data_IF_779345427673
#
_entry.id   IF_779345427673
#
_cell.length_a   1.000
_cell.length_b   1.000
_cell.length_c   1.000
_cell.angle_alpha   90.00
_cell.angle_beta   90.00
_cell.angle_gamma   90.00
#
_symmetry.space_group_name_H-M   'P 1'
#
loop_
_entity.id
_entity.type
_entity.pdbx_description
1 polymer ?
#
# COMPACT_ATOMS: atom_id res chain seq x y z
N UNK A 1 7.13 11.39 -14.49
CA UNK A 1 6.99 10.71 -14.31
C UNK A 1 6.24 9.69 -15.06
N UNK A 2 6.71 8.64 -15.37
CA UNK A 2 5.96 7.60 -16.40
C UNK A 2 5.83 6.25 -15.11
N UNK A 3 4.82 5.75 -15.97
CA UNK A 3 4.09 4.50 -14.79
C UNK A 3 5.38 3.60 -14.28
N UNK A 4 6.07 3.05 -15.47
CA UNK A 4 7.25 2.44 -15.06
C UNK A 4 8.35 3.01 -14.10
N UNK A 5 8.19 4.44 -14.07
CA UNK A 5 8.94 4.90 -13.18
C UNK A 5 8.50 4.94 -11.58
N UNK A 6 6.99 4.82 -11.79
CA UNK A 6 6.56 4.46 -10.54
C UNK A 6 6.69 3.20 -9.72
N UNK A 7 6.51 2.12 -10.98
CA UNK A 7 7.03 0.64 -10.08
C UNK A 7 8.39 1.06 -9.68
N UNK A 8 9.41 1.44 -10.37
CA UNK A 8 10.41 1.46 -10.07
C UNK A 8 10.70 2.36 -8.70
N UNK A 9 10.02 3.14 -8.17
CA UNK A 9 9.85 3.63 -6.94
C UNK A 9 8.86 2.83 -5.94
N UNK A 10 8.13 2.21 -6.09
CA UNK A 10 7.54 1.56 -5.64
C UNK A 10 8.45 0.71 -5.40
N UNK A 11 9.28 -0.17 -5.93
CA UNK A 11 10.57 -1.29 -5.74
C UNK A 11 11.57 -0.83 -4.68
N UNK A 12 11.92 0.47 -4.86
CA UNK A 12 13.12 1.28 -4.01
C UNK A 12 12.32 1.48 -2.76
N UNK A 13 11.08 1.54 -2.50
CA UNK A 13 10.29 1.76 -1.44
C UNK A 13 10.57 0.76 -0.40
N UNK A 14 10.09 -0.23 -1.12
CA UNK A 14 9.81 -1.90 -0.70
C UNK A 14 11.11 -2.14 -0.33
N UNK A 15 12.54 -2.31 -1.45
CA UNK A 15 13.00 -2.70 -0.53
C UNK A 15 13.80 -1.69 0.80
N UNK A 16 13.69 -0.77 0.86
CA UNK A 16 13.95 -0.11 1.92
C UNK A 16 13.31 -0.73 3.60
N UNK A 17 11.95 -0.43 2.88
CA UNK A 17 11.27 -1.23 4.15
C UNK A 17 11.76 -2.67 4.67
N UNK A 18 11.89 -3.51 3.71
CA UNK A 18 12.54 -4.95 3.57
C UNK A 18 13.74 -4.98 4.53
N UNK A 19 14.69 -4.03 4.48
CA UNK A 19 16.01 -3.60 4.90
C UNK A 19 15.94 -3.22 6.04
N UNK A 20 15.10 -2.16 6.67
CA UNK A 20 14.94 -1.86 7.97
C UNK A 20 14.29 -2.82 8.48
N UNK A 21 13.49 -3.90 8.16
CA UNK A 21 12.82 -4.85 9.10
C UNK A 21 13.49 -5.65 9.13
N UNK A 22 14.44 -6.44 7.98
CA UNK A 22 15.94 -7.25 8.36
C UNK A 22 16.52 -6.70 9.95
N UNK A 23 17.05 -5.26 9.56
CA UNK A 23 18.03 -4.76 10.79
C UNK A 23 17.18 -4.85 12.15
N UNK A 24 15.71 -4.56 11.86
CA UNK A 24 14.85 -4.71 13.13
C UNK A 24 15.05 -6.31 13.58
N UNK A 25 14.85 -6.99 12.87
CA UNK A 25 14.74 -8.53 13.14
C UNK A 25 16.20 -8.92 13.91
N UNK A 26 17.63 -8.50 13.71
CA UNK A 26 18.48 -8.62 14.07
C UNK A 26 19.00 -7.60 15.44
N UNK A 27 18.44 -6.82 15.94
CA UNK A 27 18.59 -5.71 16.62
C UNK A 27 17.70 -6.01 17.95
N UNK A 28 16.47 -6.05 17.59
CA UNK A 28 15.78 -5.96 18.49
C UNK A 28 13.89 -7.11 18.27
N UNK A 29 14.70 -8.62 17.96
CA UNK A 29 13.53 -9.34 17.99
C UNK A 29 12.44 -9.49 18.96
N UNK A 30 12.54 -8.77 19.84
CA UNK A 30 11.21 -9.09 20.95
C UNK A 30 10.05 -8.09 20.39
N UNK A 31 10.63 -6.59 19.80
CA UNK A 31 9.41 -5.74 19.93
C UNK A 31 8.49 -5.63 18.93
N UNK A 32 7.31 -6.89 19.15
CA UNK A 32 6.26 -7.70 18.83
C UNK A 32 5.68 -6.27 18.02
N UNK A 33 5.27 -5.31 18.87
CA UNK A 33 4.11 -3.98 17.99
C UNK A 33 5.12 -3.37 17.22
N UNK A 34 6.38 -3.25 17.16
CA UNK A 34 7.08 -2.85 16.08
C UNK A 34 6.81 -3.47 14.90
N UNK A 35 7.54 -5.03 14.93
CA UNK A 35 7.61 -5.87 14.24
C UNK A 35 6.07 -5.77 13.36
N UNK A 36 4.91 -6.00 13.81
CA UNK A 36 3.34 -6.15 13.84
C UNK A 36 3.12 -4.82 12.55
N UNK A 37 3.71 -3.51 12.95
CA UNK A 37 3.24 -2.74 12.41
C UNK A 37 3.47 -2.20 11.53
N UNK A 38 5.57 -2.81 11.14
CA UNK A 38 6.50 -2.93 10.08
C UNK A 38 5.85 -3.88 9.11
N UNK A 39 5.76 -4.98 9.48
CA UNK A 39 4.47 -6.33 8.61
C UNK A 39 3.30 -5.57 7.64
N UNK A 40 2.38 -5.18 8.60
CA UNK A 40 1.52 -4.73 7.86
C UNK A 40 1.86 -3.15 7.18
N UNK A 41 2.56 -2.84 7.73
CA UNK A 41 3.08 -1.31 6.57
C UNK A 41 3.92 -1.87 5.45
N UNK A 42 4.25 -3.10 5.14
CA UNK A 42 5.15 -4.09 4.06
C UNK A 42 3.94 -4.49 2.93
N UNK A 43 3.05 -5.35 3.84
CA UNK A 43 1.78 -6.03 3.13
C UNK A 43 0.93 -5.24 2.43
N UNK A 44 0.63 -3.95 2.97
CA UNK A 44 0.18 -2.72 2.26
C UNK A 44 0.49 -2.28 1.16
N UNK A 45 1.84 -1.91 1.29
CA UNK A 45 2.81 -1.51 0.12
C UNK A 45 2.77 -2.33 -1.08
N UNK A 46 2.36 -3.10 -0.47
CA UNK A 46 3.02 -4.71 -1.51
C UNK A 46 1.68 -5.05 -2.44
N UNK A 47 0.59 -5.43 -1.80
CA UNK A 47 -0.59 -4.86 -2.18
C UNK A 47 -1.01 -3.84 -3.55
N UNK A 48 -0.41 -2.82 -3.11
CA UNK A 48 -0.87 -1.65 -3.99
C UNK A 48 0.51 -1.59 -5.19
N UNK A 49 1.41 -2.12 -4.68
CA UNK A 49 2.00 -2.25 -5.73
C UNK A 49 1.91 -3.42 -7.03
N UNK A 50 1.28 -4.53 -6.48
CA UNK A 50 0.26 -5.93 -7.29
C UNK A 50 -0.78 -4.98 -7.99
N UNK A 51 -1.73 -4.25 -7.61
CA UNK A 51 -2.51 -3.65 -8.31
C UNK A 51 -2.02 -2.87 -9.36
N UNK A 52 -1.10 -2.34 -9.24
CA UNK A 52 -0.51 -1.00 -10.47
C UNK A 52 0.21 -1.63 -10.99
N UNK A 53 0.89 -2.66 -10.71
CA UNK A 53 1.58 -3.94 -11.95
C UNK A 53 0.64 -4.45 -12.81
N UNK A 54 -0.70 -4.57 -11.86
CA UNK A 54 -1.49 -5.77 -12.53
C UNK A 54 -2.20 -4.79 -13.85
N UNK A 55 -2.47 -3.75 -13.06
CA UNK A 55 -3.15 -2.79 -14.31
C UNK A 55 -2.43 -2.20 -15.65
N UNK A 56 -1.03 -2.75 -15.17
CA UNK A 56 0.25 -2.28 -16.44
C UNK A 56 0.39 -3.48 -17.35
N UNK A 57 0.38 -4.41 -16.68
CA UNK A 57 0.63 -5.74 -17.25
C UNK A 57 -1.03 -6.08 -18.53
N UNK A 58 -1.64 -5.66 -17.94
CA UNK A 58 -3.22 -6.12 -18.23
C UNK A 58 -3.10 -4.65 -19.64
N UNK A 59 -2.76 -3.75 -19.34
CA UNK A 59 -2.70 -2.69 -20.22
C UNK A 59 -2.24 -2.74 -21.54
N UNK A 60 -0.73 -3.35 -21.25
CA UNK A 60 0.05 -3.59 -22.19
C UNK A 60 -0.22 -4.84 -23.28
N UNK A 61 -0.87 -6.03 -22.27
CA UNK A 61 -1.41 -7.03 -23.40
C UNK A 61 -2.57 -6.74 -24.02
N UNK A 62 -3.13 -5.80 -23.79
CA UNK A 62 -4.33 -5.35 -24.52
C UNK A 62 -4.08 -4.23 -25.64
N UNK A 63 -2.82 -4.22 -25.43
CA UNK A 63 -2.31 -2.90 -27.14
C UNK A 63 -1.23 -3.72 -27.34
N UNK A 64 -0.59 -4.55 -26.63
CA UNK A 64 0.20 -5.48 -27.27
C UNK A 64 -0.13 -7.15 -27.32
N UNK A 65 -1.17 -7.39 -27.91
CA UNK A 65 -1.86 -8.90 -28.01
C UNK A 65 -0.58 -9.90 -28.31
N UNK A 66 0.72 -9.69 -29.09
CA UNK A 66 1.65 -10.78 -29.93
C UNK A 66 2.31 -10.41 -28.61
N UNK A 67 3.06 -10.28 -27.06
CA UNK A 67 3.07 -10.23 -26.20
C UNK A 67 2.97 -11.17 -25.19
N UNK A 68 1.60 -11.55 -25.40
CA UNK A 68 0.63 -12.98 -24.42
C UNK A 68 1.29 -13.80 -24.05
N UNK A 69 2.36 -14.25 -25.38
CA UNK A 69 3.06 -15.77 -24.83
C UNK A 69 4.46 -15.35 -24.00
N UNK A 70 4.57 -14.48 -23.48
CA UNK A 70 5.92 -14.09 -23.01
C UNK A 70 5.83 -15.03 -21.27
N UNK A 71 6.64 -15.43 -20.65
CA UNK A 71 6.95 -16.63 -19.93
C UNK A 71 6.10 -16.38 -18.55
N UNK A 72 5.46 -17.21 -17.94
CA UNK A 72 4.73 -17.18 -16.93
C UNK A 72 4.57 -15.75 -15.89
N UNK A 73 3.59 -15.29 -15.99
CA UNK A 73 3.67 -14.27 -14.51
C UNK A 73 3.85 -14.75 -13.14
N UNK A 74 4.93 -14.07 -12.68
CA UNK A 74 5.69 -14.38 -11.75
C UNK A 74 5.03 -12.78 -11.12
N UNK A 75 4.21 -13.07 -10.42
CA UNK A 75 3.49 -11.69 -10.09
C UNK A 75 4.07 -11.90 -8.15
N UNK A 76 3.46 -11.28 -7.18
CA UNK A 76 4.09 -11.08 -5.87
C UNK A 76 2.78 -11.94 -5.07
N UNK A 77 2.52 -12.64 -5.53
CA UNK A 77 0.93 -13.36 -4.90
C UNK A 77 1.65 -14.07 -3.47
N UNK A 78 2.36 -14.79 -3.76
CA UNK A 78 3.35 -15.43 -2.42
C UNK A 78 3.63 -14.61 -1.28
N UNK A 79 4.44 -13.81 -2.10
CA UNK A 79 4.86 -13.43 -0.95
C UNK A 79 4.32 -11.91 0.09
N UNK A 80 2.78 -11.84 -0.69
CA UNK A 80 1.97 -11.28 0.07
C UNK A 80 1.05 -12.09 0.57
N UNK A 81 1.02 -13.43 0.29
CA UNK A 81 0.31 -14.29 1.17
C UNK A 81 1.34 -14.91 2.58
N UNK A 82 2.49 -14.84 2.25
CA UNK A 82 3.26 -14.94 3.59
C UNK A 82 3.10 -13.63 4.27
N UNK A 83 3.61 -12.41 4.21
CA UNK A 83 3.39 -11.19 5.11
C UNK A 83 2.08 -11.57 5.61
N UNK A 84 0.72 -11.54 4.87
CA UNK A 84 -0.49 -11.92 5.36
C UNK A 84 -0.79 -12.69 6.72
N UNK A 85 0.19 -14.22 6.19
CA UNK A 85 0.37 -14.96 7.86
C UNK A 85 0.99 -14.56 8.77
N UNK A 86 2.09 -13.92 8.23
CA UNK A 86 3.21 -13.43 9.28
C UNK A 86 1.84 -12.01 9.93
N UNK A 87 1.71 -10.99 9.37
CA UNK A 87 0.54 -10.16 9.93
C UNK A 87 -0.16 -10.93 11.16
N UNK A 88 -0.93 -12.26 10.29
CA UNK A 88 -1.94 -12.57 11.01
C UNK A 88 -1.77 -13.42 12.58
N UNK A 89 -0.32 -14.03 12.60
CA UNK A 89 0.49 -14.16 13.14
C UNK A 89 0.78 -13.19 14.70
N UNK A 90 1.44 -12.32 14.34
CA UNK A 90 1.86 -10.79 15.24
C UNK A 90 0.41 -10.77 15.64
N UNK A 91 -1.16 -10.84 15.12
CA UNK A 91 -2.09 -10.30 15.79
C UNK A 91 -2.80 -11.57 17.01
N UNK A 92 -2.02 -12.77 16.98
CA UNK A 92 -2.53 -13.76 17.73
C UNK A 92 -1.79 -14.02 19.37
N UNK A 93 -1.10 -12.47 19.77
CA UNK A 93 -0.90 -12.41 21.03
C UNK A 93 0.55 -12.93 21.31
N UNK A 94 0.84 -13.25 22.46
CA UNK A 94 1.97 -13.57 23.43
C UNK A 94 2.37 -14.83 23.08
N UNK A 95 1.63 -15.92 22.97
CA UNK A 95 1.63 -17.17 22.33
C UNK A 95 2.73 -17.78 21.47
N UNK A 96 2.74 -16.86 20.46
CA UNK A 96 3.29 -17.10 19.14
C UNK A 96 4.70 -17.07 19.09
N UNK A 97 5.68 -18.25 18.88
CA UNK A 97 7.04 -18.51 18.90
C UNK A 97 7.71 -17.27 17.83
N UNK A 98 8.52 -16.44 18.52
CA UNK A 98 9.47 -15.06 18.04
C UNK A 98 10.35 -16.06 17.15
N UNK A 99 11.16 -17.10 17.48
CA UNK A 99 11.76 -17.26 16.12
C UNK A 99 11.44 -17.83 14.63
N UNK A 100 10.22 -18.42 14.96
CA UNK A 100 9.27 -18.90 13.96
C UNK A 100 8.86 -17.38 12.88
N UNK A 101 7.96 -16.43 14.00
CA UNK A 101 7.67 -15.15 13.52
C UNK A 101 9.11 -14.72 12.44
N UNK A 102 10.17 -14.42 12.72
CA UNK A 102 11.41 -14.31 12.36
C UNK A 102 11.81 -15.20 11.34
N UNK A 103 12.02 -16.39 11.07
CA UNK A 103 12.30 -17.33 10.07
C UNK A 103 11.25 -16.72 9.22
N UNK A 104 9.69 -16.44 9.17
CA UNK A 104 8.90 -16.37 8.20
C UNK A 104 8.98 -14.89 7.74
N UNK A 105 9.52 -13.63 8.58
CA UNK A 105 9.53 -12.52 7.86
C UNK A 105 10.80 -12.44 6.99
N UNK A 106 11.76 -13.11 7.12
CA UNK A 106 12.68 -13.37 6.72
C UNK A 106 12.97 -13.59 5.36
N UNK A 107 12.08 -15.42 5.37
CA UNK A 107 11.75 -15.75 3.93
C UNK A 107 10.77 -14.88 3.15
N UNK A 108 9.65 -14.11 3.63
CA UNK A 108 9.41 -13.53 3.20
C UNK A 108 10.19 -12.67 2.43
N UNK A 109 10.59 -11.52 3.10
CA UNK A 109 11.78 -10.42 2.63
C UNK A 109 12.83 -10.70 1.44
N UNK A 110 13.34 -12.05 1.41
CA UNK A 110 14.49 -12.60 0.59
C UNK A 110 13.41 -13.05 -0.78
N UNK A 111 12.04 -13.73 -0.69
CA UNK A 111 11.34 -13.96 -1.87
C UNK A 111 11.12 -12.66 -2.85
N UNK A 112 10.52 -11.63 -1.77
CA UNK A 112 10.07 -10.41 -2.34
C UNK A 112 11.49 -9.54 -2.88
N UNK A 113 12.55 -9.76 -2.55
CA UNK A 113 13.61 -9.12 -3.52
C UNK A 113 14.12 -9.77 -4.35
N UNK A 114 14.07 -11.26 -4.17
CA UNK A 114 14.60 -11.66 -5.45
C UNK A 114 13.13 -11.96 -6.69
N UNK A 115 11.83 -11.52 -6.55
CA UNK A 115 10.82 -11.16 -6.95
C UNK A 115 11.25 -10.02 -7.65
N UNK A 116 11.71 -8.98 -6.62
CA UNK A 116 11.71 -7.41 -7.51
C UNK A 116 12.68 -7.48 -8.46
N UNK A 117 13.80 -8.16 -8.22
CA UNK A 117 15.25 -8.31 -9.16
C UNK A 117 14.39 -8.91 -10.51
N UNK A 118 14.37 -10.40 -10.41
CA UNK A 118 13.10 -10.78 -11.41
C UNK A 118 12.70 -9.98 -12.59
N UNK A 119 11.48 -9.46 -12.38
CA UNK A 119 11.22 -8.26 -12.72
C UNK A 119 11.27 -7.37 -13.33
N UNK A 120 12.55 -6.46 -12.26
CA UNK A 120 13.42 -5.48 -13.04
C UNK A 120 14.36 -6.19 -14.24
N UNK A 121 14.90 -7.31 -14.10
CA UNK A 121 15.39 -8.01 -15.24
C UNK A 121 15.13 -8.28 -16.39
N UNK A 122 13.62 -8.80 -16.74
CA UNK A 122 12.94 -9.83 -17.21
C UNK A 122 11.51 -9.11 -18.00
N UNK A 123 10.98 -8.01 -16.99
CA UNK A 123 9.21 -7.15 -16.96
C UNK A 123 10.06 -5.97 -17.54
N UNK A 124 10.27 -4.86 -16.67
CA UNK A 124 10.50 -3.80 -17.16
C UNK A 124 11.48 -3.24 -18.50
N UNK A 125 11.88 -4.47 -18.51
CA UNK A 125 13.15 -3.93 -20.61
C UNK A 125 11.95 -4.34 -21.49
N UNK A 126 10.62 -4.65 -21.17
CA UNK A 126 9.13 -4.82 -21.86
C UNK A 126 8.70 -3.23 -22.13
N UNK A 127 8.40 -2.93 -21.03
CA UNK A 127 7.72 -1.26 -20.88
C UNK A 127 8.16 -0.09 -21.22
N UNK A 128 10.16 -0.45 -21.37
CA UNK A 128 10.99 0.41 -21.88
C UNK A 128 10.34 1.16 -23.22
N UNK A 129 10.06 2.52 -23.06
CA UNK A 129 9.95 3.26 -24.08
C UNK A 129 8.38 3.39 -24.34
N UNK A 130 7.65 2.61 -23.23
CA UNK A 130 5.76 2.84 -23.67
C UNK A 130 5.69 3.48 -22.91
N UNK A 131 4.49 4.71 -23.53
CA UNK A 131 4.18 5.37 -22.54
C UNK A 131 2.94 5.50 -21.98
N UNK A 132 2.37 6.42 -21.30
CA UNK A 132 1.15 6.34 -20.38
C UNK A 132 -0.06 6.26 -21.22
N UNK A 133 0.05 7.00 -22.56
CA UNK A 133 -0.51 7.38 -23.56
C UNK A 133 -0.94 6.59 -24.17
N UNK A 134 0.32 5.65 -24.58
CA UNK A 134 0.05 4.61 -25.41
C UNK A 134 -0.84 3.49 -25.17
N UNK A 135 -0.77 3.06 -23.56
CA UNK A 135 -1.30 2.44 -22.71
C UNK A 135 -2.85 2.44 -22.46
N UNK A 136 -3.26 4.31 -22.75
CA UNK A 136 -4.90 4.65 -22.43
C UNK A 136 -4.80 4.81 -20.87
N UNK A 137 -4.15 4.93 -20.14
CA UNK A 137 -3.84 5.67 -18.99
C UNK A 137 -4.36 7.56 -19.07
N UNK A 138 -5.35 7.69 -19.28
CA UNK A 138 -5.74 8.78 -19.38
C UNK A 138 -5.53 9.77 -18.66
N UNK A 139 -4.95 11.02 -18.59
CA UNK A 139 -4.59 11.82 -17.20
C UNK A 139 -6.02 12.20 -16.47
N UNK A 140 -5.59 11.68 -15.53
CA UNK A 140 -6.89 11.97 -14.28
C UNK A 140 -7.12 13.34 -14.27
N UNK A 141 -8.39 13.32 -15.23
CA UNK A 141 -9.12 14.50 -15.13
C UNK A 141 -9.48 14.78 -13.68
N UNK A 142 -9.61 16.10 -13.08
CA UNK A 142 -10.09 16.76 -11.82
C UNK A 142 -11.64 16.36 -11.76
N UNK A 143 -11.77 14.91 -10.68
CA UNK A 143 -12.96 14.29 -10.48
C UNK A 143 -13.51 15.62 -9.36
N UNK A 144 -15.10 15.71 -9.79
CA UNK A 144 -15.61 16.39 -9.33
C UNK A 144 -15.93 15.83 -8.08
N UNK A 145 -16.28 16.15 -6.78
CA UNK A 145 -16.12 15.74 -5.07
C UNK A 145 -17.22 14.55 -5.09
N UNK A 146 -16.74 13.36 -5.10
CA UNK A 146 -17.47 12.30 -4.44
C UNK A 146 -17.50 12.41 -3.44
N UNK A 147 -18.48 11.96 -2.55
CA UNK A 147 -18.87 11.64 -1.23
C UNK A 147 -17.13 11.15 -0.79
N UNK A 148 -17.51 11.75 0.86
CA UNK A 148 -16.19 11.11 1.57
C UNK A 148 -16.24 9.42 1.19
N UNK A 149 -15.14 8.35 1.58
CA UNK A 149 -15.43 7.02 0.99
C UNK A 149 -14.13 6.79 2.22
N UNK A 150 -14.60 5.44 2.72
CA UNK A 150 -13.15 4.63 3.48
C UNK A 150 -11.83 4.85 2.67
N UNK A 151 -11.45 4.88 1.73
CA UNK A 151 -10.73 4.67 0.98
C UNK A 151 -9.80 6.37 0.92
N UNK A 152 -10.59 7.20 1.19
CA UNK A 152 -10.21 8.16 0.71
C UNK A 152 -8.90 8.90 2.27
N UNK A 153 -7.81 8.66 1.43
CA UNK A 153 -6.99 9.11 2.39
C UNK A 153 -7.11 10.70 3.78
N UNK A 154 -6.70 10.58 4.96
CA UNK A 154 -6.93 11.76 5.76
C UNK A 154 -6.59 13.07 5.20
N UNK A 155 -5.33 13.06 4.93
CA UNK A 155 -4.51 13.87 3.93
C UNK A 155 -5.42 14.87 3.15
N UNK A 156 -5.96 13.69 2.29
CA UNK A 156 -6.77 14.04 0.55
C UNK A 156 -8.20 14.62 0.92
N UNK A 157 -8.34 14.06 2.36
CA UNK A 157 -10.12 14.59 2.84
C UNK A 157 -9.64 16.06 3.28
N UNK A 158 -9.05 15.99 4.16
CA UNK A 158 -8.80 17.48 4.92
C UNK A 158 -8.05 18.77 3.79
N UNK A 159 -7.06 18.26 2.70
CA UNK A 159 -7.08 19.13 1.01
C UNK A 159 -8.20 19.45 0.72
N UNK A 160 -9.31 18.45 0.63
CA UNK A 160 -10.15 18.75 -0.29
C UNK A 160 -11.48 19.25 0.41
N UNK A 161 -11.73 18.76 2.22
CA UNK A 161 -12.93 19.26 2.81
C UNK A 161 -12.09 19.66 4.39
N UNK A 162 -11.93 21.24 4.22
CA UNK A 162 -11.14 21.76 5.31
C UNK A 162 -11.72 21.29 6.95
N UNK A 163 -13.20 21.54 6.42
CA UNK A 163 -13.87 21.27 7.71
C UNK A 163 -13.98 19.96 8.31
N UNK A 164 -13.34 18.61 7.42
CA UNK A 164 -13.64 17.51 8.25
C UNK A 164 -12.50 17.28 9.18
N UNK A 165 -11.30 18.97 9.37
CA UNK A 165 -10.62 19.20 10.62
C UNK A 165 -11.53 18.94 12.12
N UNK A 166 -12.44 19.16 11.98
CA UNK A 166 -13.82 19.47 13.58
C UNK A 166 -13.63 17.39 14.02
N UNK A 167 -13.72 16.57 13.25
CA UNK A 167 -13.80 15.50 13.50
C UNK A 167 -12.66 15.23 13.52
N UNK A 168 -11.56 15.12 12.95
CA UNK A 168 -10.39 14.80 12.75
C UNK A 168 -8.91 15.40 13.78
N UNK A 169 -9.27 16.63 14.19
CA UNK A 169 -8.66 17.47 15.49
C UNK A 169 -8.19 16.65 16.64
N UNK A 170 -9.65 16.31 17.19
CA UNK A 170 -10.27 15.45 18.42
C UNK A 170 -9.18 14.09 18.66
N UNK A 171 -8.62 13.52 17.40
CA UNK A 171 -8.10 12.30 17.50
C UNK A 171 -7.25 12.16 17.17
N UNK A 172 -6.40 13.49 17.65
CA UNK A 172 -4.76 14.20 17.94
C UNK A 172 -3.71 13.42 16.77
N UNK A 173 -5.01 13.35 15.31
CA UNK A 173 -3.72 12.91 14.29
C UNK A 173 -2.86 14.21 13.99
N UNK A 174 -0.94 13.36 14.04
CA UNK A 174 -0.46 14.29 13.38
C UNK A 174 -0.11 13.72 11.30
N UNK A 175 -1.68 14.44 10.85
CA UNK A 175 -1.83 14.29 9.44
C UNK A 175 -0.43 14.32 8.98
N UNK A 176 0.31 14.89 8.88
CA UNK A 176 1.91 15.33 8.43
C UNK A 176 2.85 13.99 8.73
N UNK A 177 2.61 13.30 9.76
CA UNK A 177 3.85 12.84 9.99
C UNK A 177 3.38 11.02 10.33
N UNK A 178 1.60 10.93 10.22
CA UNK A 178 1.23 9.61 10.75
C UNK A 178 0.81 9.09 9.44
N UNK A 179 0.76 9.64 8.81
CA UNK A 179 0.82 9.23 7.35
C UNK A 179 -0.59 8.55 6.63
N UNK A 180 -1.93 8.53 7.69
CA UNK A 180 -3.26 7.64 7.29
C UNK A 180 -3.82 7.82 5.73
N UNK A 181 -3.72 6.65 5.13
CA UNK A 181 -3.78 6.65 3.97
C UNK A 181 -4.92 6.77 3.17
N UNK A 182 -5.87 6.23 4.63
CA UNK A 182 -7.39 5.83 4.30
C UNK A 182 -8.00 6.11 5.60
N UNK A 183 -9.26 6.76 5.88
CA UNK A 183 -10.39 6.60 6.93
C UNK A 183 -10.21 5.09 7.61
N UNK A 184 -10.56 4.26 6.65
CA UNK A 184 -10.72 2.55 7.54
C UNK A 184 -9.19 2.71 8.37
N UNK A 185 -8.08 2.68 7.43
CA UNK A 185 -7.18 2.60 8.35
C UNK A 185 -7.26 3.41 9.59
N UNK A 186 -7.27 4.82 9.53
CA UNK A 186 -7.39 5.48 10.82
C UNK A 186 -8.59 5.04 11.66
N UNK A 187 -9.96 4.63 11.27
CA UNK A 187 -10.39 3.77 12.30
C UNK A 187 -9.97 2.68 12.67
N UNK A 188 -8.95 1.75 12.25
CA UNK A 188 -8.58 0.58 12.19
C UNK A 188 -7.89 0.84 13.85
N UNK A 189 -6.47 1.77 12.94
CA UNK A 189 -5.79 2.46 14.34
C UNK A 189 -5.91 2.55 15.35
N UNK A 190 -7.36 3.42 15.83
CA UNK A 190 -7.60 4.14 16.68
C UNK A 190 -8.81 3.57 17.71
N UNK A 191 -9.12 1.98 16.83
CA UNK A 191 -10.02 1.18 17.53
C UNK A 191 -11.63 1.84 17.61
N UNK A 192 -11.76 2.69 16.01
CA UNK A 192 -12.91 3.39 15.98
C UNK A 192 -13.76 2.38 14.83
N UNK A 193 -15.23 2.15 14.82
CA UNK A 193 -16.18 2.17 14.08
C UNK A 193 -16.05 2.65 12.81
N UNK A 194 -15.50 2.13 11.70
CA UNK A 194 -15.29 3.00 10.27
C UNK A 194 -16.83 3.67 9.60
N UNK A 195 -17.85 2.74 9.91
CA UNK A 195 -19.30 3.33 9.42
C UNK A 195 -19.69 5.00 10.34
N UNK A 196 -19.36 4.88 11.62
CA UNK A 196 -19.52 5.69 12.46
C UNK A 196 -18.61 7.25 11.84
N UNK A 197 -17.43 6.81 11.89
CA UNK A 197 -16.16 7.77 11.29
C UNK A 197 -16.69 8.54 10.01
N UNK A 198 -17.30 7.64 9.69
CA UNK A 198 -17.48 7.74 7.55
C UNK A 198 -18.37 8.80 7.70
N UNK A 199 -19.86 8.69 8.76
CA UNK A 199 -20.49 9.47 9.12
C UNK A 199 -20.38 10.64 9.53
N UNK A 200 -19.61 10.87 10.40
CA UNK A 200 -19.55 12.19 11.24
C UNK A 200 -18.52 12.77 10.18
N UNK A 201 -17.69 12.92 9.44
CA UNK A 201 -17.09 13.34 7.98
C UNK A 201 -17.83 13.72 6.93
N UNK A 202 -18.84 12.95 6.34
CA UNK A 202 -20.21 13.65 5.83
C UNK A 202 -20.76 14.45 6.09
N UNK A 203 -21.21 14.36 7.39
CA UNK A 203 -22.01 15.07 8.02
C UNK A 203 -21.18 16.63 8.22
N UNK A 204 -20.24 16.92 8.65
CA UNK A 204 -19.18 17.73 8.81
C UNK A 204 -19.19 18.67 7.95
N UNK A 205 -18.94 17.85 6.66
CA UNK A 205 -18.58 18.75 5.24
C UNK A 205 -19.95 18.95 4.51
N UNK A 206 -21.07 18.44 4.83
CA UNK A 206 -22.67 18.58 4.56
C UNK A 206 -22.76 20.06 5.59
N UNK A 207 -22.39 20.14 6.80
CA UNK A 207 -22.73 21.30 7.29
C UNK A 207 -22.06 22.36 7.36
N UNK A 208 -21.11 22.49 6.35
CA UNK A 208 -20.52 23.48 5.76
C UNK A 208 -20.99 24.28 4.65
N UNK A 209 -21.14 25.87 4.75
CA UNK A 209 -21.66 26.64 3.66
C UNK A 209 -20.74 26.62 2.88
N UNK A 210 -20.68 26.23 1.66
CA UNK A 210 -19.93 26.46 0.05
C UNK A 210 -18.98 26.84 0.56
N UNK A 211 -18.19 26.27 -0.17
CA UNK A 211 -16.78 27.02 -1.11
C UNK A 211 -16.96 25.95 -2.66
#
# INVERSE_FOLDING_TARGET
MTFLDTLRQDHAVLRNKAALMEAALSTAPYARLVFREKCFSLLRMLNRHMKREEALIHRFYERFPSARYLPNRRDHADEHAQLRAVTELLLGGLKVSIPLIILRVSQAIEQLQERMDDQEHTLFPLFEGVTEEELGFAPRAPRRPASISGAMSVNAILRQYPSAERVLGPLQINCLREGYESVEELAWRRGLDVSQLLEQLRQAVAASPHN
#
